data_IF_179880804850
#
_entry.id   IF_179880804850
#
_cell.length_a   1.000
_cell.length_b   1.000
_cell.length_c   1.000
_cell.angle_alpha   90.00
_cell.angle_beta   90.00
_cell.angle_gamma   90.00
#
_symmetry.space_group_name_H-M   'P 1'
#
loop_
_entity.id
_entity.type
_entity.pdbx_description
1 polymer ?
#
# COMPACT_ATOMS: atom_id res chain seq x y z
N UNK A 1 -0.25 -17.78 42.80
CA UNK A 1 -0.98 -16.85 41.53
C UNK A 1 -2.35 -16.88 41.63
N UNK A 2 -2.94 -15.54 41.74
CA UNK A 2 -3.99 -15.06 41.95
C UNK A 2 -4.66 -15.23 41.19
N UNK A 3 -5.35 -16.50 40.50
CA UNK A 3 -6.70 -15.98 39.29
C UNK A 3 -7.81 -15.10 39.87
N UNK A 4 -7.47 -13.91 39.84
CA UNK A 4 -8.31 -13.21 40.42
C UNK A 4 -9.29 -12.95 39.61
N UNK A 5 -10.33 -13.14 38.87
CA UNK A 5 -12.01 -13.63 38.47
C UNK A 5 -12.07 -12.39 37.69
N UNK A 6 -11.90 -11.16 38.72
CA UNK A 6 -12.40 -9.93 38.39
C UNK A 6 -11.48 -8.94 37.67
N UNK A 7 -10.17 -9.51 37.56
CA UNK A 7 -9.56 -9.03 36.75
C UNK A 7 -9.80 -9.72 35.00
N UNK A 8 -10.05 -11.18 35.21
CA UNK A 8 -9.87 -11.62 33.63
C UNK A 8 -11.62 -10.84 33.23
N UNK A 9 -12.71 -10.67 33.96
CA UNK A 9 -13.84 -10.04 33.63
C UNK A 9 -13.58 -8.79 33.33
N UNK A 10 -12.43 -7.48 33.84
CA UNK A 10 -12.84 -6.35 33.38
C UNK A 10 -12.21 -6.25 32.31
N UNK A 11 -10.82 -7.04 32.05
CA UNK A 11 -10.03 -7.26 30.54
C UNK A 11 -10.72 -8.06 29.32
N UNK A 12 -11.65 -8.48 29.63
CA UNK A 12 -12.41 -9.05 28.35
C UNK A 12 -13.75 -8.27 28.43
N UNK A 13 -14.20 -7.57 29.58
CA UNK A 13 -15.45 -6.33 29.61
C UNK A 13 -14.59 -4.81 27.90
N UNK A 14 -12.79 -4.56 28.64
CA UNK A 14 -12.15 -3.45 28.04
C UNK A 14 -12.05 -3.63 26.66
N UNK A 15 -11.49 -5.14 26.24
CA UNK A 15 -11.40 -5.62 24.90
C UNK A 15 -12.19 -5.11 23.74
N UNK A 16 -13.93 -5.66 24.74
CA UNK A 16 -14.85 -5.24 23.77
C UNK A 16 -15.26 -4.22 23.71
N UNK A 17 -15.06 -3.30 24.57
CA UNK A 17 -15.02 -1.83 24.32
C UNK A 17 -14.47 -1.26 23.19
N UNK A 18 -13.19 -1.40 23.39
CA UNK A 18 -12.01 -1.33 22.91
C UNK A 18 -12.40 -1.67 20.99
N UNK A 19 -12.99 -2.81 20.65
CA UNK A 19 -13.38 -2.99 19.49
C UNK A 19 -14.51 -2.80 19.09
N UNK A 20 -15.92 -2.28 20.19
CA UNK A 20 -16.91 -1.47 19.72
C UNK A 20 -16.49 -0.12 19.21
N UNK A 21 -15.16 0.56 19.93
CA UNK A 21 -14.88 1.82 19.76
C UNK A 21 -14.14 1.77 18.15
N UNK A 22 -13.39 0.67 18.00
CA UNK A 22 -12.84 0.28 16.45
C UNK A 22 -13.57 1.02 15.37
N UNK A 23 -14.93 0.23 15.20
CA UNK A 23 -16.17 0.08 14.73
C UNK A 23 -16.66 1.29 14.71
N UNK A 24 -16.93 2.12 15.61
CA UNK A 24 -17.75 3.31 15.87
C UNK A 24 -17.17 4.24 14.52
N UNK A 25 -18.69 4.77 13.76
CA UNK A 25 -17.91 5.95 13.08
C UNK A 25 -16.48 6.81 12.66
N UNK A 26 -16.41 7.39 14.14
CA UNK A 26 -15.15 8.18 14.34
C UNK A 26 -14.14 7.74 14.03
N UNK A 27 -14.14 6.36 14.55
CA UNK A 27 -13.04 5.72 14.19
C UNK A 27 -12.46 4.87 13.14
N UNK A 28 -13.58 4.57 12.58
CA UNK A 28 -13.37 3.42 11.43
C UNK A 28 -12.58 3.75 10.68
N UNK A 29 -12.10 4.89 10.15
CA UNK A 29 -11.47 5.43 9.00
C UNK A 29 -9.44 5.30 9.76
N UNK A 30 -9.34 5.40 11.40
CA UNK A 30 -7.95 5.73 11.47
C UNK A 30 -7.10 4.59 11.41
N UNK A 31 -6.96 2.90 11.74
CA UNK A 31 -6.55 2.15 11.00
C UNK A 31 -6.72 1.39 10.32
N UNK A 32 -7.67 1.17 8.72
CA UNK A 32 -7.84 0.55 7.75
C UNK A 32 -8.63 1.77 6.75
N UNK A 33 -8.10 2.03 5.55
CA UNK A 33 -9.07 2.64 4.65
C UNK A 33 -9.00 1.93 3.53
N UNK A 34 -10.45 1.45 2.35
CA UNK A 34 -10.50 0.83 1.32
C UNK A 34 -11.23 1.73 0.73
N UNK A 35 -11.13 1.55 -0.52
CA UNK A 35 -12.11 2.28 -1.70
C UNK A 35 -11.63 1.97 -2.98
N UNK A 36 -12.71 1.75 -4.26
CA UNK A 36 -12.29 1.53 -5.35
C UNK A 36 -11.70 2.87 -5.54
N UNK A 37 -10.36 2.68 -5.84
CA UNK A 37 -9.45 3.98 -5.78
C UNK A 37 -9.74 4.69 -7.54
N UNK A 38 -9.64 6.09 -7.19
CA UNK A 38 -9.87 6.86 -8.72
C UNK A 38 -9.29 5.75 -9.73
N UNK A 39 -9.74 5.83 -11.42
CA UNK A 39 -9.10 4.91 -12.19
C UNK A 39 -7.87 6.06 -12.08
N UNK A 40 -6.99 4.68 -12.29
CA UNK A 40 -5.60 5.26 -12.67
C UNK A 40 -5.75 5.85 -13.93
N UNK A 41 -4.68 7.36 -13.51
CA UNK A 41 -4.62 8.24 -15.07
C UNK A 41 -3.94 7.33 -16.13
N UNK A 42 -4.80 7.81 -17.43
CA UNK A 42 -3.98 6.70 -18.52
C UNK A 42 -2.80 7.23 -18.92
N UNK A 43 -1.70 7.67 -18.00
CA UNK A 43 -0.53 8.24 -18.31
C UNK A 43 0.29 6.84 -18.07
N UNK A 44 1.01 7.06 -19.37
CA UNK A 44 2.15 5.89 -19.25
C UNK A 44 3.07 6.02 -17.99
N UNK A 45 3.63 4.62 -17.95
CA UNK A 45 4.81 4.36 -16.84
C UNK A 45 6.46 3.98 -17.98
N UNK A 46 7.30 4.73 -17.75
CA UNK A 46 8.26 4.29 -18.45
C UNK A 46 9.89 3.56 -17.89
N UNK A 47 9.98 2.29 -18.68
CA UNK A 47 10.96 1.95 -17.45
C UNK A 47 12.63 1.76 -18.69
N UNK A 48 13.60 2.07 -18.20
CA UNK A 48 14.68 2.50 -18.53
C UNK A 48 14.96 1.39 -19.85
N UNK A 49 15.57 1.35 -21.21
CA UNK A 49 15.77 0.54 -21.57
C UNK A 49 14.57 -0.16 -22.44
N UNK A 50 13.44 -0.56 -21.66
CA UNK A 50 11.78 -0.98 -22.02
C UNK A 50 11.64 -0.69 -22.71
N UNK A 51 11.33 1.03 -22.34
CA UNK A 51 10.08 1.90 -22.77
C UNK A 51 8.90 2.49 -22.05
N UNK A 52 8.14 3.08 -22.75
CA UNK A 52 6.53 2.87 -22.20
C UNK A 52 6.04 1.55 -22.04
N UNK A 53 5.36 1.45 -21.25
CA UNK A 53 4.70 0.21 -20.25
C UNK A 53 3.17 0.62 -20.03
N UNK A 54 2.85 -0.76 -21.36
CA UNK A 54 1.14 -0.53 -21.62
C UNK A 54 0.59 -1.91 -21.02
N UNK A 55 -0.77 -1.95 -20.91
CA UNK A 55 -1.29 -3.02 -20.66
C UNK A 55 -2.51 -3.21 -21.24
N UNK A 56 -2.75 -4.30 -21.55
CA UNK A 56 -2.30 -5.58 -20.97
C UNK A 56 -0.74 -5.71 -22.02
N UNK A 57 0.05 -6.35 -20.83
CA UNK A 57 1.89 -6.88 -21.41
C UNK A 57 1.61 -7.98 -22.62
N UNK A 58 2.61 -7.39 -23.34
CA UNK A 58 2.98 -8.70 -24.66
C UNK A 58 4.15 -9.22 -23.70
N UNK A 59 4.13 -10.81 -24.31
CA UNK A 59 5.55 -11.77 -23.77
C UNK A 59 6.97 -11.16 -23.88
N UNK A 60 6.89 -10.15 -25.27
CA UNK A 60 8.19 -9.60 -25.37
C UNK A 60 8.23 -8.85 -24.18
N UNK A 61 7.65 -7.72 -23.58
CA UNK A 61 7.61 -6.78 -23.23
C UNK A 61 7.75 -7.16 -21.81
N UNK A 62 6.73 -8.10 -21.06
CA UNK A 62 7.43 -9.03 -20.02
C UNK A 62 9.04 -9.32 -19.82
N UNK A 63 9.68 -10.20 -20.98
CA UNK A 63 10.81 -10.45 -20.99
C UNK A 63 11.76 -9.23 -20.59
N UNK A 64 11.60 -8.40 -21.37
CA UNK A 64 12.81 -6.92 -21.33
C UNK A 64 12.56 -6.71 -19.48
N UNK A 65 11.00 -6.95 -19.08
CA UNK A 65 11.06 -6.01 -17.53
C UNK A 65 11.59 -6.84 -16.70
N UNK A 66 11.54 -8.41 -16.76
CA UNK A 66 12.40 -9.41 -16.31
C UNK A 66 13.58 -9.25 -16.00
N UNK A 67 14.21 -8.75 -17.54
CA UNK A 67 15.48 -8.52 -17.67
C UNK A 67 16.17 -7.91 -16.78
N UNK A 68 15.43 -6.45 -16.69
CA UNK A 68 15.71 -4.98 -15.72
C UNK A 68 15.42 -5.26 -14.15
N UNK A 69 14.72 -5.75 -14.05
CA UNK A 69 14.12 -5.93 -13.14
C UNK A 69 15.48 -7.05 -11.89
N UNK A 70 15.02 -7.07 -10.70
CA UNK A 70 16.33 -8.03 -9.84
C UNK A 70 14.89 -8.78 -9.17
N UNK A 71 15.49 -9.81 -9.00
CA UNK A 71 14.89 -10.98 -7.77
C UNK A 71 14.56 -10.47 -6.42
N UNK A 72 13.16 -9.91 -6.04
CA UNK A 72 13.11 -9.22 -4.67
C UNK A 72 13.68 -10.66 -3.72
N UNK A 73 14.62 -9.90 -3.06
CA UNK A 73 15.29 -11.48 -1.61
C UNK A 73 14.38 -11.75 -0.95
N UNK A 74 14.04 -13.14 -0.22
CA UNK A 74 13.66 -13.94 0.46
C UNK A 74 13.50 -13.65 1.39
N UNK A 75 12.04 -12.84 2.02
CA UNK A 75 11.82 -12.82 2.87
C UNK A 75 11.47 -13.68 3.90
N UNK A 76 12.50 -14.14 4.84
CA UNK A 76 12.05 -14.66 6.17
C UNK A 76 11.84 -13.45 7.27
N UNK A 77 11.88 -12.37 7.36
CA UNK A 77 11.73 -11.38 7.40
C UNK A 77 10.33 -9.97 6.97
N UNK A 78 9.67 -10.54 5.78
CA UNK A 78 8.18 -10.18 5.47
C UNK A 78 7.42 -10.82 5.77
N UNK A 79 6.30 -10.63 6.63
CA UNK A 79 5.11 -11.63 6.73
C UNK A 79 4.37 -11.86 5.24
N UNK A 80 4.82 -11.63 4.15
CA UNK A 80 3.86 -11.87 3.00
C UNK A 80 4.93 -13.04 2.23
N UNK A 81 4.22 -14.09 3.06
CA UNK A 81 4.96 -15.48 2.66
C UNK A 81 4.37 -16.43 1.33
N UNK A 82 4.07 -15.49 0.00
CA UNK A 82 3.17 -16.14 -1.11
C UNK A 82 3.32 -15.88 -1.99
N UNK A 83 4.32 -15.01 -2.37
CA UNK A 83 4.93 -15.10 -3.75
C UNK A 83 6.50 -15.46 -3.91
N UNK A 84 6.86 -16.60 -4.05
CA UNK A 84 8.48 -17.23 -4.09
C UNK A 84 9.16 -16.28 -5.37
N UNK A 85 8.35 -15.70 -6.07
CA UNK A 85 9.04 -15.08 -7.00
C UNK A 85 8.59 -13.62 -7.77
N UNK A 86 9.00 -13.14 -6.92
CA UNK A 86 8.95 -11.58 -6.87
C UNK A 86 10.22 -11.19 -7.83
N UNK A 87 9.60 -10.20 -8.72
CA UNK A 87 10.90 -8.86 -9.90
C UNK A 87 10.42 -8.01 -9.03
N UNK A 88 11.68 -7.08 -8.83
CA UNK A 88 11.15 -5.41 -8.49
C UNK A 88 12.00 -4.66 -9.24
N UNK A 89 11.78 -3.35 -9.68
CA UNK A 89 12.46 -2.34 -10.63
C UNK A 89 12.89 -1.56 -9.45
N UNK A 90 14.17 -1.02 -9.62
CA UNK A 90 14.69 0.02 -8.61
C UNK A 90 13.61 1.18 -9.38
N UNK A 91 13.95 2.19 -8.08
CA UNK A 91 13.33 3.98 -8.42
C UNK A 91 13.93 4.10 -9.60
N UNK A 92 15.26 4.21 -9.34
CA UNK A 92 16.08 4.96 -10.54
C UNK A 92 15.92 4.44 -12.36
N UNK A 93 15.36 3.27 -12.26
CA UNK A 93 14.72 2.49 -13.61
C UNK A 93 13.35 3.04 -13.83
N UNK A 94 12.49 3.84 -13.56
CA UNK A 94 10.97 4.46 -13.37
C UNK A 94 11.09 5.89 -13.89
N UNK A 95 10.52 5.88 -15.04
CA UNK A 95 9.86 7.85 -14.62
C UNK A 95 8.30 7.72 -15.83
N UNK A 96 7.90 8.66 -14.66
CA UNK A 96 6.63 8.93 -14.85
C UNK A 96 6.59 10.46 -15.87
N UNK A 97 6.34 10.31 -17.05
CA UNK A 97 6.88 11.64 -17.61
C UNK A 97 5.71 11.72 -17.88
N UNK A 98 4.06 11.71 -17.62
CA UNK A 98 2.91 12.32 -17.71
C UNK A 98 2.53 13.17 -16.28
N UNK A 99 2.81 14.77 -16.59
CA UNK A 99 2.43 15.45 -15.63
C UNK A 99 0.97 15.42 -14.97
N UNK A 100 -0.01 14.40 -15.83
CA UNK A 100 -1.04 13.79 -15.03
C UNK A 100 -1.03 12.87 -13.31
N UNK A 101 0.63 12.52 -13.51
CA UNK A 101 0.94 11.71 -12.74
C UNK A 101 1.08 12.57 -11.37
N UNK A 102 1.29 13.48 -11.48
CA UNK A 102 1.90 14.74 -10.08
C UNK A 102 0.23 14.93 -9.44
N UNK A 103 -0.57 15.28 -10.63
CA UNK A 103 -1.91 15.52 -9.59
C UNK A 103 -2.86 14.42 -8.87
N UNK A 104 -2.65 13.33 -9.90
CA UNK A 104 -3.53 11.97 -8.79
C UNK A 104 -2.55 11.70 -8.19
N UNK A 105 -1.11 11.56 -7.71
CA UNK A 105 -0.79 10.95 -6.66
C UNK A 105 -1.01 12.12 -5.49
N UNK A 106 -1.37 13.27 -5.86
CA UNK A 106 -1.29 14.67 -4.81
C UNK A 106 -2.95 14.34 -4.09
N UNK A 107 -3.65 14.04 -5.19
CA UNK A 107 -5.67 13.36 -4.68
C UNK A 107 -5.72 12.28 -3.99
N UNK A 108 -4.65 11.00 -4.35
CA UNK A 108 -4.60 9.70 -3.57
C UNK A 108 -3.96 10.39 -2.55
N UNK A 109 -2.95 11.31 -2.08
CA UNK A 109 -2.46 11.14 -0.56
C UNK A 109 -3.62 11.88 -0.15
N UNK A 110 -4.17 13.01 -0.83
CA UNK A 110 -5.68 13.78 0.76
C UNK A 110 -6.28 12.51 0.69
N UNK A 111 -6.90 11.88 -0.27
CA UNK A 111 -8.29 10.82 0.20
C UNK A 111 -7.36 9.76 1.39
N UNK A 112 -6.22 9.56 1.35
CA UNK A 112 -5.87 8.57 2.33
C UNK A 112 -5.28 8.92 3.42
N UNK A 113 -4.90 10.45 3.53
CA UNK A 113 -4.34 11.35 4.55
C UNK A 113 -5.97 11.08 5.61
N UNK A 114 -6.97 12.05 4.96
CA UNK A 114 -8.29 12.28 5.41
C UNK A 114 -8.44 10.99 6.13
N UNK A 115 -8.59 10.22 5.28
CA UNK A 115 -9.25 8.64 5.67
C UNK A 115 -8.23 8.07 6.97
N UNK A 116 -7.20 8.05 6.86
CA UNK A 116 -6.77 6.95 7.65
C UNK A 116 -6.23 8.05 8.88
N UNK A 117 -6.87 9.27 9.03
CA UNK A 117 -7.24 10.23 9.94
C UNK A 117 -5.74 10.66 10.96
N UNK A 118 -4.79 10.70 9.23
CA UNK A 118 -3.37 11.35 9.07
C UNK A 118 -3.45 12.89 9.20
N UNK A 119 -3.24 13.98 10.32
CA UNK A 119 -3.07 15.02 10.26
C UNK A 119 -1.89 15.57 10.14
N UNK A 120 -1.00 15.08 10.08
CA UNK A 120 0.39 15.27 9.82
C UNK A 120 0.89 15.18 8.30
N UNK A 121 1.53 16.74 7.75
CA UNK A 121 2.12 16.16 5.95
C UNK A 121 2.96 15.36 6.08
N UNK A 122 2.64 14.18 5.39
CA UNK A 122 3.68 13.57 4.69
C UNK A 122 4.39 14.08 3.76
N UNK A 123 5.81 14.12 4.59
CA UNK A 123 7.26 15.06 3.78
C UNK A 123 7.40 13.62 2.61
N UNK A 124 7.30 14.68 1.28
CA UNK A 124 8.29 14.05 0.05
C UNK A 124 9.83 13.80 0.39
N UNK A 125 10.76 12.70 0.61
CA UNK A 125 11.72 13.07 0.43
C UNK A 125 12.79 12.83 -1.05
#
# INVERSE_FOLDING_TARGET
MDDNPDYEIQLKSDLLKAFEAINAPANRAKYAAWEANQKTPPARVNVDGVGDVDIPLSEQKVRLLIAKAHRAPDGRRSKAAHVRNRWELNKDQLHFPDPAWKGYLRTVRQDLTSKLGIDVPIRLG
#
